data_IF_803826873945
#
_entry.id   IF_803826873945
#
_cell.length_a   1.000
_cell.length_b   1.000
_cell.length_c   1.000
_cell.angle_alpha   90.00
_cell.angle_beta   90.00
_cell.angle_gamma   90.00
#
_symmetry.space_group_name_H-M   'P 1'
#
loop_
_entity.id
_entity.type
_entity.pdbx_description
1 polymer ?
#
# COMPACT_ATOMS: atom_id res chain seq x y z
N UNK A 1 -11.74 -25.93 -0.45
CA UNK A 1 -10.74 -26.20 0.27
C UNK A 1 -9.31 -26.65 -0.59
N UNK A 2 -9.54 -27.42 -1.84
CA UNK A 2 -8.12 -27.20 -2.61
C UNK A 2 -8.21 -26.37 -3.56
N UNK A 3 -8.53 -25.11 -3.84
CA UNK A 3 -8.22 -23.97 -4.00
C UNK A 3 -7.24 -23.04 -3.79
N UNK A 4 -7.08 -22.90 -2.29
CA UNK A 4 -6.66 -21.76 -1.54
C UNK A 4 -4.81 -22.57 -1.93
N UNK A 5 -4.39 -23.49 -1.63
CA UNK A 5 -2.89 -24.08 -1.98
C UNK A 5 -3.23 -23.66 -3.13
N UNK A 6 -3.59 -23.94 -4.23
CA UNK A 6 -3.16 -23.91 -5.79
C UNK A 6 -3.38 -22.19 -5.99
N UNK A 7 -3.76 -21.36 -5.51
CA UNK A 7 -3.70 -19.90 -5.71
C UNK A 7 -2.07 -19.59 -4.58
N UNK A 8 -1.90 -20.37 -3.84
CA UNK A 8 -0.80 -19.95 -3.51
C UNK A 8 0.81 -20.48 -4.12
N UNK A 9 0.21 -21.93 -4.82
CA UNK A 9 1.41 -22.37 -5.39
C UNK A 9 1.61 -21.36 -7.18
N UNK A 10 0.67 -20.88 -7.00
CA UNK A 10 1.20 -20.17 -8.46
C UNK A 10 1.66 -18.89 -8.36
N UNK A 11 0.90 -17.49 -7.26
CA UNK A 11 1.74 -16.82 -6.63
C UNK A 11 3.64 -17.12 -6.46
N UNK A 12 3.28 -18.40 -5.67
CA UNK A 12 4.90 -18.73 -5.43
C UNK A 12 5.65 -18.61 -6.63
N UNK A 13 5.15 -19.57 -8.02
CA UNK A 13 5.92 -19.15 -8.69
C UNK A 13 5.65 -18.38 -9.92
N UNK A 14 5.23 -17.23 -9.70
CA UNK A 14 5.18 -16.06 -10.06
C UNK A 14 6.77 -15.32 -9.28
N UNK A 15 6.63 -15.32 -7.75
CA UNK A 15 7.48 -14.87 -7.02
C UNK A 15 9.29 -15.76 -7.41
N UNK A 16 8.93 -16.58 -7.22
CA UNK A 16 10.37 -17.58 -8.23
C UNK A 16 10.89 -16.95 -9.48
N UNK A 17 10.02 -17.06 -10.11
CA UNK A 17 10.25 -16.30 -11.60
C UNK A 17 10.89 -14.87 -11.68
N UNK A 18 10.17 -14.22 -10.87
CA UNK A 18 10.70 -12.78 -10.48
C UNK A 18 12.13 -12.04 -10.22
N UNK A 19 12.61 -13.15 -9.07
CA UNK A 19 13.65 -13.33 -8.15
C UNK A 19 14.76 -13.98 -9.53
N UNK A 20 14.24 -14.73 -10.10
CA UNK A 20 15.65 -15.22 -11.14
C UNK A 20 15.56 -14.33 -11.96
N UNK A 21 14.63 -14.23 -12.53
CA UNK A 21 14.90 -13.02 -13.88
C UNK A 21 15.47 -11.70 -12.60
N UNK A 22 15.60 -11.23 -12.27
CA UNK A 22 16.01 -10.19 -11.68
C UNK A 22 17.61 -10.48 -10.95
N UNK A 23 17.83 -11.29 -10.50
CA UNK A 23 18.96 -11.89 -10.64
C UNK A 23 20.11 -12.42 -11.41
N UNK A 24 19.42 -12.31 -12.97
CA UNK A 24 20.13 -12.35 -14.37
C UNK A 24 20.12 -10.72 -14.58
N UNK A 25 19.73 -9.95 -14.11
CA UNK A 25 19.81 -8.72 -14.77
C UNK A 25 20.66 -7.61 -14.52
N UNK A 26 21.64 -7.32 -15.00
CA UNK A 26 22.26 -5.89 -14.90
C UNK A 26 21.53 -4.76 -15.21
N UNK A 27 22.09 -3.75 -14.33
CA UNK A 27 21.53 -2.35 -14.78
C UNK A 27 21.86 -1.40 -15.63
N UNK A 28 21.29 -1.01 -16.76
CA UNK A 28 21.59 0.04 -17.60
C UNK A 28 20.99 1.28 -17.75
N UNK A 29 21.63 2.12 -17.57
CA UNK A 29 20.77 3.26 -17.42
C UNK A 29 20.53 3.68 -19.06
N UNK A 30 21.10 3.30 -20.00
CA UNK A 30 21.03 3.65 -21.21
C UNK A 30 19.94 2.81 -22.05
N UNK A 31 19.38 1.98 -21.66
CA UNK A 31 18.81 0.48 -22.04
C UNK A 31 17.22 1.43 -22.72
N UNK A 32 17.08 1.27 -24.37
CA UNK A 32 16.01 1.92 -24.89
C UNK A 32 15.32 0.31 -24.97
N UNK A 33 13.95 0.11 -24.42
CA UNK A 33 13.35 -1.08 -24.21
C UNK A 33 12.01 -0.13 -24.47
N UNK A 34 11.16 -0.56 -25.64
CA UNK A 34 9.78 -0.25 -26.12
C UNK A 34 8.73 -1.56 -25.11
N UNK A 35 7.76 -1.39 -24.53
CA UNK A 35 6.72 -2.28 -23.80
C UNK A 35 4.87 -1.53 -24.14
N UNK A 36 4.03 -2.77 -24.05
CA UNK A 36 3.05 -2.16 -24.09
C UNK A 36 2.26 -1.28 -23.08
N UNK A 37 2.60 0.45 -23.27
CA UNK A 37 1.47 0.84 -22.20
C UNK A 37 -0.17 0.74 -21.87
N UNK A 38 -0.47 0.34 -20.96
CA UNK A 38 -2.34 -0.45 -20.45
C UNK A 38 -2.85 0.61 -20.91
N UNK A 39 -2.31 2.26 -21.24
CA UNK A 39 -3.26 3.64 -21.46
C UNK A 39 -2.94 3.99 -23.06
N UNK A 40 -1.49 3.62 -23.59
CA UNK A 40 -1.24 3.70 -24.77
C UNK A 40 -1.18 3.29 -25.81
N UNK A 41 -1.50 1.93 -25.31
CA UNK A 41 -2.08 0.55 -26.45
C UNK A 41 -3.24 1.32 -27.30
N UNK A 42 -2.88 1.01 -28.56
CA UNK A 42 -3.77 1.46 -29.68
C UNK A 42 -4.37 2.92 -29.96
N UNK A 43 -3.90 3.62 -29.02
CA UNK A 43 -3.56 5.34 -29.91
C UNK A 43 -3.13 5.56 -30.51
N UNK A 44 -3.61 6.67 -31.50
CA UNK A 44 -2.85 7.30 -32.34
C UNK A 44 -2.59 8.68 -32.67
N UNK A 45 -1.56 9.29 -33.04
CA UNK A 45 -1.77 10.04 -33.43
C UNK A 45 -2.68 10.89 -34.47
N UNK A 46 -2.56 12.69 -34.48
CA UNK A 46 -3.45 13.33 -35.34
C UNK A 46 -2.86 12.91 -37.25
N UNK A 47 -2.11 12.05 -36.99
CA UNK A 47 -1.43 11.92 -38.70
C UNK A 47 -1.64 10.00 -38.60
N UNK A 48 -1.89 9.05 -37.88
CA UNK A 48 -2.79 7.91 -37.66
C UNK A 48 -1.53 6.76 -37.47
N UNK A 49 -0.10 7.36 -37.01
CA UNK A 49 0.46 6.35 -36.66
C UNK A 49 0.43 6.40 -35.12
N UNK A 50 0.72 5.06 -34.24
CA UNK A 50 0.76 4.57 -33.05
C UNK A 50 1.23 5.79 -32.33
N UNK A 51 1.08 5.89 -31.22
CA UNK A 51 1.49 6.62 -30.19
C UNK A 51 3.05 5.86 -29.69
N UNK A 52 3.64 6.34 -29.03
CA UNK A 52 5.19 5.58 -28.48
C UNK A 52 4.62 4.86 -27.03
N UNK A 53 5.29 3.81 -27.42
CA UNK A 53 4.22 2.94 -26.22
C UNK A 53 2.79 2.18 -26.87
N UNK A 54 2.24 2.83 -27.62
CA UNK A 54 1.36 2.54 -27.99
C UNK A 54 1.00 1.85 -28.59
N UNK A 55 1.70 0.86 -29.68
CA UNK A 55 1.70 -0.41 -30.53
C UNK A 55 0.30 -0.56 -30.39
N UNK A 56 0.40 -1.49 -31.94
CA UNK A 56 -1.00 -2.43 -31.53
C UNK A 56 -1.18 -3.70 -30.88
N UNK A 57 -2.28 -3.93 -30.26
CA UNK A 57 -2.04 -4.36 -29.02
C UNK A 57 -3.78 -5.19 -29.07
N UNK A 58 -3.77 -6.59 -30.03
CA UNK A 58 -5.22 -7.22 -30.31
C UNK A 58 -6.22 -7.52 -28.41
N UNK A 59 -7.10 -7.08 -28.38
CA UNK A 59 -7.93 -7.11 -27.59
C UNK A 59 -9.15 -7.76 -27.74
N UNK A 60 -9.79 -9.04 -27.71
CA UNK A 60 -11.13 -9.72 -27.75
C UNK A 60 -11.04 -9.87 -26.81
N UNK A 61 -13.23 -9.58 -26.67
CA UNK A 61 -13.90 -9.64 -26.30
C UNK A 61 -13.40 -11.31 -25.46
N UNK A 62 -13.75 -11.81 -23.90
CA UNK A 62 -14.06 -12.63 -23.50
C UNK A 62 -14.69 -13.13 -22.28
N UNK A 63 -15.77 -14.33 -22.59
CA UNK A 63 -16.89 -14.67 -21.79
C UNK A 63 -15.98 -14.94 -20.15
N UNK A 64 -14.92 -15.51 -20.26
CA UNK A 64 -14.45 -15.35 -18.94
C UNK A 64 -13.93 -14.18 -17.69
N UNK A 65 -14.05 -12.89 -18.83
CA UNK A 65 -13.59 -12.15 -18.37
C UNK A 65 -14.86 -10.54 -18.18
N UNK A 66 -15.87 -11.10 -18.16
CA UNK A 66 -17.46 -10.98 -18.28
C UNK A 66 -17.57 -9.97 -20.22
N UNK A 67 -16.86 -10.68 -20.87
CA UNK A 67 -17.12 -9.69 -22.36
C UNK A 67 -16.02 -8.37 -22.41
N UNK A 68 -15.37 -8.37 -21.84
CA UNK A 68 -14.20 -7.30 -21.21
C UNK A 68 -13.02 -7.90 -22.54
N UNK A 69 -12.63 -6.90 -23.22
CA UNK A 69 -11.69 -6.56 -24.84
C UNK A 69 -10.29 -7.20 -23.72
N UNK A 70 -9.45 -8.29 -23.61
CA UNK A 70 -8.37 -8.50 -23.10
C UNK A 70 -7.49 -9.36 -24.17
N UNK A 71 -6.21 -9.42 -23.86
CA UNK A 71 -4.94 -10.08 -24.58
C UNK A 71 -5.02 -11.09 -23.53
N UNK A 72 -5.13 -12.32 -24.18
CA UNK A 72 -4.32 -13.62 -23.57
C UNK A 72 -3.08 -14.20 -23.66
N UNK A 73 -2.59 -13.27 -24.71
CA UNK A 73 -0.80 -13.86 -25.42
C UNK A 73 0.37 -12.95 -24.33
N UNK A 74 -0.25 -11.78 -24.12
CA UNK A 74 0.80 -11.07 -23.26
C UNK A 74 0.36 -9.98 -22.23
N UNK A 75 1.31 -9.48 -21.04
CA UNK A 75 0.72 -8.52 -19.88
C UNK A 75 0.94 -7.23 -20.55
N UNK A 76 0.78 -6.15 -20.20
CA UNK A 76 0.58 -4.40 -20.30
C UNK A 76 1.55 -4.22 -19.18
N UNK A 77 1.72 -2.96 -19.38
CA UNK A 77 2.58 -1.89 -17.91
C UNK A 77 1.27 -0.95 -18.06
N UNK A 78 0.97 -0.48 -16.77
CA UNK A 78 0.42 0.41 -15.98
C UNK A 78 1.70 1.65 -15.11
N UNK A 79 1.73 2.66 -16.11
CA UNK A 79 2.72 3.34 -14.74
C UNK A 79 1.77 4.85 -14.16
N UNK A 80 2.10 5.08 -12.91
CA UNK A 80 1.11 6.49 -12.41
C UNK A 80 1.50 7.50 -13.10
N UNK A 81 0.37 8.71 -13.41
CA UNK A 81 0.49 9.59 -14.20
C UNK A 81 1.64 10.67 -13.58
N UNK A 82 2.22 10.24 -12.75
CA UNK A 82 3.24 11.55 -11.85
C UNK A 82 4.49 11.29 -12.01
N UNK A 83 4.56 9.87 -13.18
CA UNK A 83 6.28 9.35 -12.87
C UNK A 83 6.04 9.29 -14.44
N UNK A 84 7.54 9.22 -14.86
CA UNK A 84 7.78 9.25 -16.09
C UNK A 84 8.21 8.10 -16.87
N UNK A 85 7.46 7.69 -18.03
CA UNK A 85 7.42 6.07 -18.87
C UNK A 85 8.89 5.69 -19.00
N UNK A 86 9.72 6.75 -19.42
CA UNK A 86 11.42 6.43 -20.12
C UNK A 86 11.91 6.53 -18.72
N UNK A 87 11.62 6.15 -17.67
CA UNK A 87 12.44 6.79 -16.44
C UNK A 87 13.60 5.48 -16.76
N UNK A 88 14.94 5.17 -16.52
CA UNK A 88 15.77 4.00 -16.51
C UNK A 88 15.36 3.15 -15.60
N UNK A 89 14.92 3.21 -14.08
CA UNK A 89 14.35 2.44 -12.93
C UNK A 89 13.49 1.49 -13.43
N UNK A 90 12.14 2.23 -14.22
CA UNK A 90 11.06 1.68 -14.83
C UNK A 90 11.23 1.00 -15.68
N UNK A 91 12.29 1.33 -16.84
CA UNK A 91 12.38 0.60 -17.80
C UNK A 91 13.25 -0.22 -18.22
N UNK A 92 13.99 -0.67 -17.12
CA UNK A 92 14.78 -2.01 -16.53
C UNK A 92 14.36 -2.75 -15.57
N UNK A 93 13.29 -1.57 -14.86
CA UNK A 93 12.44 -2.94 -14.56
C UNK A 93 10.99 -3.91 -15.49
N UNK A 94 10.73 -2.99 -16.25
CA UNK A 94 9.37 -3.01 -17.36
C UNK A 94 10.88 -4.31 -18.31
N UNK A 95 11.40 -4.21 -18.60
CA UNK A 95 12.99 -5.37 -19.11
C UNK A 95 12.76 -7.04 -19.05
N UNK A 96 12.79 -6.68 -17.24
CA UNK A 96 13.46 -8.27 -17.12
C UNK A 96 12.25 -8.48 -16.55
N UNK A 97 10.94 -7.94 -15.92
CA UNK A 97 9.60 -8.45 -15.93
C UNK A 97 8.64 -9.02 -17.07
N UNK A 98 9.38 -8.97 -18.31
CA UNK A 98 8.78 -9.59 -19.76
C UNK A 98 8.61 -11.01 -19.00
N UNK A 99 10.10 -11.48 -18.43
CA UNK A 99 9.95 -12.97 -18.26
C UNK A 99 8.77 -13.58 -17.50
N UNK A 100 7.75 -12.66 -16.84
CA UNK A 100 6.66 -13.27 -15.96
C UNK A 100 5.71 -13.58 -17.08
N UNK A 101 5.81 -13.09 -18.18
CA UNK A 101 4.57 -13.47 -19.50
C UNK A 101 4.28 -14.58 -19.50
N UNK A 102 5.31 -15.72 -19.51
CA UNK A 102 5.18 -16.81 -19.92
C UNK A 102 4.85 -17.59 -18.52
N UNK A 103 4.92 -17.50 -17.42
CA UNK A 103 4.41 -18.05 -16.55
C UNK A 103 3.10 -17.59 -16.19
N UNK A 104 2.66 -16.53 -16.23
CA UNK A 104 1.21 -15.63 -16.49
C UNK A 104 0.02 -16.61 -17.16
N UNK A 105 0.51 -17.01 -18.76
CA UNK A 105 0.03 -17.52 -19.54
C UNK A 105 -0.04 -19.32 -18.63
N UNK A 106 0.94 -19.58 -18.69
CA UNK A 106 0.79 -20.96 -17.98
C UNK A 106 0.50 -21.54 -16.64
N UNK A 107 -0.11 -20.12 -15.71
CA UNK A 107 -0.98 -20.26 -15.11
C UNK A 107 -2.54 -20.68 -15.35
N UNK A 108 -2.38 -19.41 -16.49
CA UNK A 108 -3.60 -19.30 -16.62
C UNK A 108 -4.27 -20.49 -17.42
N UNK A 109 -3.54 -21.09 -18.53
CA UNK A 109 -3.97 -22.51 -18.79
C UNK A 109 -4.25 -23.87 -17.64
N UNK A 110 -3.22 -23.53 -16.60
CA UNK A 110 -3.18 -24.71 -15.79
C UNK A 110 -4.59 -24.70 -14.95
N UNK A 111 -5.18 -23.21 -15.34
CA UNK A 111 -6.31 -23.02 -13.86
C UNK A 111 -7.23 -21.78 -14.29
N UNK A 112 -8.10 -22.16 -15.43
CA UNK A 112 -8.29 -21.07 -16.15
C UNK A 112 -9.75 -20.03 -14.88
N UNK A 113 -9.96 -20.62 -13.81
CA UNK A 113 -10.56 -20.01 -12.65
C UNK A 113 -10.38 -18.41 -12.15
N UNK A 114 -8.74 -18.24 -12.68
CA UNK A 114 -7.80 -17.02 -12.30
C UNK A 114 -8.50 -15.81 -13.00
N UNK A 115 -8.14 -14.79 -12.43
CA UNK A 115 -8.97 -13.47 -13.28
C UNK A 115 -7.92 -12.88 -13.62
N UNK A 116 -7.45 -11.62 -12.32
CA UNK A 116 -6.36 -11.16 -12.29
C UNK A 116 -5.07 -11.84 -12.07
N UNK A 117 -3.72 -11.52 -12.65
CA UNK A 117 -2.40 -11.71 -11.78
C UNK A 117 -1.10 -10.43 -12.40
N UNK A 118 -1.08 -10.16 -11.19
CA UNK A 118 -0.10 -9.00 -11.39
C UNK A 118 1.35 -9.08 -10.39
N UNK A 119 1.98 -7.54 -11.14
CA UNK A 119 3.77 -7.76 -10.66
C UNK A 119 3.28 -6.00 -10.50
N UNK A 120 3.18 -5.64 -8.89
CA UNK A 120 3.19 -4.49 -8.77
C UNK A 120 5.22 -3.90 -8.12
N UNK A 121 5.29 -3.03 -8.60
CA UNK A 121 7.21 -2.68 -8.71
C UNK A 121 7.30 -1.87 -7.62
N UNK A 122 8.43 -2.07 -6.42
CA UNK A 122 8.67 -1.10 -5.51
C UNK A 122 8.83 0.08 -6.27
N UNK A 123 9.43 0.08 -7.53
CA UNK A 123 9.20 1.58 -8.72
C UNK A 123 7.80 2.39 -8.94
N UNK A 124 7.00 1.41 -8.87
CA UNK A 124 5.86 2.52 -9.18
C UNK A 124 4.66 1.64 -10.65
N UNK A 125 5.62 0.98 -11.36
CA UNK A 125 4.81 0.77 -12.75
C UNK A 125 4.15 -0.68 -11.88
N UNK A 126 2.90 -1.16 -12.17
CA UNK A 126 2.04 -2.19 -12.51
C UNK A 126 2.14 -3.16 -13.46
N UNK A 127 2.58 -4.53 -13.79
CA UNK A 127 2.56 -5.22 -14.98
C UNK A 127 1.08 -6.10 -14.49
N UNK A 128 0.22 -6.29 -15.53
CA UNK A 128 -1.53 -7.03 -15.61
C UNK A 128 -1.29 -8.08 -16.41
N UNK A 129 -1.35 -9.01 -16.49
CA UNK A 129 -2.20 -10.16 -17.27
C UNK A 129 -3.39 -10.90 -16.91
N UNK A 130 -4.07 -11.07 -17.70
CA UNK A 130 -4.13 -10.61 -19.11
C UNK A 130 -3.97 -8.94 -19.36
N UNK A 131 -3.55 -8.66 -20.10
CA UNK A 131 -3.35 -7.26 -20.88
C UNK A 131 -5.03 -6.76 -21.28
N UNK A 132 -5.01 -5.70 -20.89
CA UNK A 132 -6.38 -4.46 -20.75
C UNK A 132 -6.56 -3.52 -21.26
N UNK A 133 -6.92 -2.75 -21.87
CA UNK A 133 -6.85 -1.26 -22.14
C UNK A 133 -7.42 -0.43 -20.91
N UNK A 134 -6.50 0.54 -20.55
CA UNK A 134 -6.85 1.24 -19.10
C UNK A 134 -7.44 2.81 -19.46
N UNK A 135 -8.54 2.82 -19.29
CA UNK A 135 -9.11 4.13 -19.48
C UNK A 135 -9.03 5.67 -18.26
N UNK A 136 -8.03 6.40 -18.99
CA UNK A 136 -8.01 7.82 -17.58
C UNK A 136 -9.12 8.38 -17.60
N UNK A 137 -9.40 9.15 -16.44
CA UNK A 137 -10.38 10.30 -15.91
C UNK A 137 -10.50 11.06 -17.30
N UNK A 138 -11.50 11.50 -17.13
CA UNK A 138 -12.10 13.04 -18.23
C UNK A 138 -10.89 13.92 -17.77
N UNK A 139 -9.98 14.24 -17.38
CA UNK A 139 -8.47 14.82 -17.31
C UNK A 139 -7.46 14.30 -18.04
N UNK A 140 -7.68 12.79 -18.29
CA UNK A 140 -6.02 12.15 -18.58
C UNK A 140 -5.57 11.69 -17.62
N UNK A 141 -5.97 11.64 -16.09
CA UNK A 141 -5.19 10.84 -15.14
C UNK A 141 -5.58 9.53 -14.27
N UNK A 142 -4.93 9.33 -14.34
CA UNK A 142 -5.11 7.55 -13.87
C UNK A 142 -4.48 7.63 -12.26
N UNK A 143 -5.38 7.71 -10.93
CA UNK A 143 -5.34 7.71 -9.91
C UNK A 143 -4.63 6.51 -9.36
N UNK A 144 -4.49 5.25 -9.66
CA UNK A 144 -4.14 4.13 -9.59
C UNK A 144 -2.34 4.21 -9.53
N UNK A 145 -1.95 3.81 -7.93
CA UNK A 145 -0.72 3.21 -7.75
C UNK A 145 -0.93 2.31 -6.98
N UNK A 146 0.20 1.00 -7.24
CA UNK A 146 0.51 -0.09 -6.51
C UNK A 146 0.38 -0.69 -5.59
N UNK A 147 1.42 0.56 -5.12
CA UNK A 147 2.04 0.54 -3.66
C UNK A 147 1.02 1.15 -3.14
N UNK A 148 0.42 1.96 -3.48
CA UNK A 148 -1.01 2.72 -2.06
C UNK A 148 -1.83 1.04 -1.96
N UNK A 149 -1.78 0.22 -2.73
CA UNK A 149 -3.08 -0.96 -2.42
C UNK A 149 -3.11 -1.69 -1.31
N UNK A 150 -3.89 -2.27 -0.36
CA UNK A 150 -3.80 -3.31 0.56
C UNK A 150 -3.10 -4.19 -0.08
N UNK A 151 -3.21 -5.17 -0.77
CA UNK A 151 -2.71 -6.31 -1.34
C UNK A 151 -1.13 -6.01 -1.09
N UNK A 152 -0.80 -5.22 -1.30
CA UNK A 152 0.78 -4.88 -1.89
C UNK A 152 1.44 -4.20 -0.30
N UNK A 153 0.60 -3.47 0.62
CA UNK A 153 0.72 -3.42 1.59
C UNK A 153 0.70 -4.25 2.89
N UNK A 154 0.05 -4.87 2.86
CA UNK A 154 -0.31 -6.27 3.64
C UNK A 154 0.90 -7.46 3.14
N UNK A 155 1.25 -7.55 2.10
CA UNK A 155 2.17 -8.31 1.41
C UNK A 155 4.05 -7.69 1.80
N UNK A 156 3.93 -6.40 1.49
CA UNK A 156 5.44 -6.01 1.57
C UNK A 156 5.78 -5.77 3.04
N UNK A 157 4.80 -5.91 3.97
CA UNK A 157 5.35 -5.61 5.53
C UNK A 157 4.86 -6.46 6.05
N UNK A 158 4.87 -6.24 7.51
CA UNK A 158 4.40 -7.10 8.90
C UNK A 158 3.13 -5.90 9.50
N UNK A 159 2.25 -6.78 10.29
CA UNK A 159 1.45 -5.71 11.18
C UNK A 159 2.42 -4.86 12.23
N UNK A 160 2.12 -3.78 12.65
CA UNK A 160 2.23 -2.72 13.47
C UNK A 160 1.66 -1.97 14.30
N UNK A 161 2.52 -1.73 15.09
CA UNK A 161 1.91 -0.53 16.36
C UNK A 161 2.49 0.67 16.13
N UNK A 162 1.45 1.51 15.88
CA UNK A 162 2.34 2.98 15.36
C UNK A 162 1.74 4.44 16.57
N UNK A 163 3.00 4.79 16.82
CA UNK A 163 1.87 6.29 17.53
C UNK A 163 2.63 7.13 16.83
N UNK A 164 1.88 7.99 16.59
CA UNK A 164 1.72 9.60 15.28
C UNK A 164 1.53 10.28 16.90
N UNK A 165 2.86 11.03 16.47
CA UNK A 165 3.04 12.35 17.16
C UNK A 165 2.79 13.78 16.49
N UNK A 166 2.12 14.06 16.22
CA UNK A 166 1.67 15.32 15.36
C UNK A 166 2.20 16.80 16.21
N UNK A 167 2.92 17.61 15.79
CA UNK A 167 3.34 19.08 16.04
C UNK A 167 1.91 19.96 15.86
N UNK A 168 1.35 21.03 17.43
CA UNK A 168 0.88 21.78 16.80
C UNK A 168 0.96 23.02 17.69
N UNK A 169 2.57 23.29 17.93
CA UNK A 169 2.79 24.54 18.09
C UNK A 169 2.79 25.60 16.91
N UNK A 170 2.52 26.90 17.73
CA UNK A 170 2.59 28.15 17.15
C UNK A 170 3.33 27.88 15.43
N UNK A 171 4.25 27.31 15.42
CA UNK A 171 5.04 27.74 14.20
C UNK A 171 4.39 26.82 13.40
N UNK A 172 4.01 26.26 13.33
CA UNK A 172 2.71 25.07 12.48
C UNK A 172 1.73 26.08 12.52
N UNK A 173 1.05 26.84 12.46
CA UNK A 173 0.35 27.65 11.79
C UNK A 173 0.00 28.03 10.57
N UNK A 174 -1.27 27.56 9.54
CA UNK A 174 -1.56 27.84 8.45
C UNK A 174 -1.19 26.56 7.47
N UNK A 175 -0.61 26.80 6.68
CA UNK A 175 -0.10 25.63 5.63
C UNK A 175 0.30 24.62 6.34
N UNK A 176 1.35 24.66 6.40
CA UNK A 176 2.24 23.62 7.35
C UNK A 176 1.36 22.60 8.18
N UNK A 177 0.73 23.42 9.46
CA UNK A 177 -0.57 22.11 10.18
C UNK A 177 -1.61 21.63 8.88
N UNK A 178 -1.66 22.13 7.54
CA UNK A 178 -2.42 21.57 6.70
C UNK A 178 -1.86 20.63 5.82
N UNK A 179 -0.57 20.92 5.85
CA UNK A 179 0.56 19.85 5.08
C UNK A 179 0.14 18.24 5.91
N UNK A 180 0.60 18.62 7.30
CA UNK A 180 0.65 17.65 8.94
C UNK A 180 -0.64 16.86 8.72
N UNK A 181 -1.75 17.67 8.69
CA UNK A 181 -2.94 16.92 8.58
C UNK A 181 -3.05 15.76 7.34
N UNK A 182 -2.98 16.31 6.37
CA UNK A 182 -2.89 15.30 5.14
C UNK A 182 -1.55 14.64 5.18
N UNK A 183 -0.59 14.51 5.46
CA UNK A 183 0.52 13.38 6.22
C UNK A 183 0.25 12.47 6.81
N UNK A 184 -0.64 12.80 8.22
CA UNK A 184 -1.13 12.21 9.05
C UNK A 184 -2.56 11.27 8.30
N UNK A 185 -3.15 11.48 7.45
CA UNK A 185 -4.17 11.09 6.76
C UNK A 185 -3.48 10.41 5.88
N UNK A 186 -2.69 10.65 4.89
CA UNK A 186 -1.74 9.90 3.85
C UNK A 186 -1.32 8.35 4.88
N UNK A 187 -0.94 8.53 6.24
CA UNK A 187 -0.31 7.13 6.69
C UNK A 187 -1.34 6.79 6.92
N UNK A 188 -2.35 7.50 7.92
CA UNK A 188 -3.80 6.21 8.04
C UNK A 188 -3.91 5.23 6.83
N UNK A 189 -3.88 5.74 5.88
CA UNK A 189 -4.59 4.84 4.25
C UNK A 189 -3.66 4.18 4.35
N UNK A 190 -2.34 3.99 4.78
CA UNK A 190 -1.39 2.80 4.31
C UNK A 190 -1.75 2.10 5.65
N UNK A 191 -2.48 2.05 6.97
CA UNK A 191 -2.44 1.21 7.60
C UNK A 191 -3.69 0.41 7.57
N UNK A 192 -2.98 -1.49 7.71
CA UNK A 192 -4.12 -2.19 7.55
C UNK A 192 -4.88 -2.35 8.61
N UNK A 193 -5.87 -3.60 8.82
CA UNK A 193 -6.95 -3.77 9.59
C UNK A 193 -5.98 -4.48 10.93
N UNK A 194 -4.71 -5.14 10.66
CA UNK A 194 -3.88 -6.26 11.04
C UNK A 194 -3.34 -4.99 12.23
N UNK A 195 -2.96 -3.48 11.84
CA UNK A 195 -2.47 -2.63 12.38
C UNK A 195 -2.86 -2.07 13.71
N UNK A 196 -2.01 -1.45 14.25
CA UNK A 196 -2.37 -0.76 15.79
C UNK A 196 -2.30 1.05 15.56
N UNK A 197 -3.12 2.03 16.14
CA UNK A 197 -2.62 3.34 16.05
C UNK A 197 -3.25 4.33 17.07
N UNK A 198 -2.43 5.04 17.20
CA UNK A 198 -3.20 6.14 18.14
C UNK A 198 -2.20 7.72 17.88
N UNK A 199 -3.18 9.02 17.51
CA UNK A 199 -2.72 10.10 17.15
C UNK A 199 -2.30 11.03 18.90
N UNK A 200 -0.84 11.22 18.89
CA UNK A 200 -0.80 12.21 20.32
C UNK A 200 -0.26 13.69 19.50
N UNK A 201 -1.68 14.68 19.77
CA UNK A 201 -1.47 16.16 19.30
C UNK A 201 -0.47 17.11 20.47
N UNK A 202 0.87 17.65 20.20
CA UNK A 202 1.43 18.25 21.29
C UNK A 202 1.99 19.68 21.29
N UNK A 203 1.75 20.34 22.07
CA UNK A 203 2.49 21.20 22.08
C UNK A 203 3.06 21.40 23.58
N UNK A 204 2.61 22.67 24.40
CA UNK A 204 3.50 22.83 26.07
C UNK A 204 2.42 21.57 26.82
N UNK A 205 1.61 20.78 26.22
CA UNK A 205 0.58 19.92 27.00
C UNK A 205 0.69 18.61 25.72
N UNK A 206 -0.05 17.17 26.14
CA UNK A 206 -0.42 16.46 25.52
C UNK A 206 -1.53 16.28 24.78
N UNK A 207 -2.02 15.72 24.04
CA UNK A 207 -3.23 16.21 23.60
C UNK A 207 -3.64 14.67 22.38
N UNK A 208 -3.83 13.57 23.04
CA UNK A 208 -4.73 12.66 22.71
C UNK A 208 -5.97 13.22 21.76
N UNK A 209 -5.66 12.73 20.26
CA UNK A 209 -7.07 13.47 19.07
C UNK A 209 -7.85 12.83 19.39
N UNK A 210 -8.05 11.72 19.83
CA UNK A 210 -9.19 11.30 20.64
C UNK A 210 -9.45 10.85 22.13
N UNK A 211 -9.92 11.78 22.84
CA UNK A 211 -9.63 12.12 24.29
C UNK A 211 -10.08 10.61 25.40
N UNK A 212 -11.17 9.78 24.49
CA UNK A 212 -11.67 8.70 24.79
C UNK A 212 -10.65 7.61 24.74
N UNK A 213 -9.43 7.41 24.27
CA UNK A 213 -8.55 6.77 24.01
C UNK A 213 -7.29 7.08 24.48
N UNK A 214 -7.06 7.64 25.82
CA UNK A 214 -5.75 7.91 26.43
C UNK A 214 -4.84 6.76 26.88
N UNK A 215 -3.66 6.40 26.24
CA UNK A 215 -2.93 5.73 27.08
C UNK A 215 -2.93 4.48 26.14
N UNK A 216 -4.00 4.10 24.92
CA UNK A 216 -4.15 3.34 24.57
C UNK A 216 -3.63 3.11 22.68
N UNK A 217 -3.63 2.05 22.17
CA UNK A 217 -3.85 1.89 20.73
C UNK A 217 -5.18 1.26 20.00
N UNK A 218 -5.60 1.85 19.37
CA UNK A 218 -7.18 1.29 18.06
C UNK A 218 -6.20 0.52 16.94
N UNK A 219 -7.45 -0.45 16.53
CA UNK A 219 -7.01 -1.09 15.59
C UNK A 219 -7.53 -0.46 14.40
N UNK A 220 -6.94 -0.17 13.41
CA UNK A 220 -6.65 0.66 11.63
C UNK A 220 -7.77 0.43 11.07
N UNK A 221 -8.72 -0.01 11.63
CA UNK A 221 -10.31 -0.03 11.15
C UNK A 221 -10.87 1.20 10.15
N UNK A 222 -11.74 1.23 9.13
CA UNK A 222 -12.27 1.99 8.33
C UNK A 222 -13.18 3.14 9.44
N UNK A 223 -14.00 2.40 10.87
CA UNK A 223 -14.53 3.28 11.23
C UNK A 223 -13.27 4.23 12.17
N UNK A 224 -12.49 3.74 12.53
CA UNK A 224 -11.83 4.20 13.80
C UNK A 224 -10.93 5.12 12.84
N UNK A 225 -9.81 4.67 11.53
CA UNK A 225 -9.35 5.82 10.88
C UNK A 225 -10.45 7.05 10.49
N UNK A 226 -11.54 6.85 10.05
CA UNK A 226 -12.55 7.94 9.63
C UNK A 226 -12.81 9.09 11.10
N UNK A 227 -12.37 8.30 12.35
CA UNK A 227 -13.36 8.95 13.55
C UNK A 227 -11.97 10.19 13.48
N UNK A 228 -10.95 9.19 13.22
CA UNK A 228 -9.44 10.11 13.49
C UNK A 228 -9.31 11.43 13.12
N UNK A 229 -9.86 10.81 11.43
CA UNK A 229 -9.55 11.85 10.51
C UNK A 229 -10.66 13.41 10.84
N UNK A 230 -11.98 13.16 11.12
CA UNK A 230 -12.75 14.34 11.49
C UNK A 230 -12.34 15.00 12.74
N UNK A 231 -11.74 14.08 13.68
CA UNK A 231 -10.86 14.95 15.29
C UNK A 231 -9.75 15.76 14.12
N UNK A 232 -8.98 15.23 13.97
CA UNK A 232 -7.35 15.91 12.96
C UNK A 232 -7.77 17.33 12.56
N UNK A 233 -8.71 17.20 11.59
CA UNK A 233 -9.48 18.41 11.26
C UNK A 233 -9.58 19.62 12.24
N UNK A 234 -10.01 19.11 13.81
CA UNK A 234 -10.13 19.86 14.16
C UNK A 234 -8.93 20.30 15.18
N UNK A 235 -7.82 20.02 14.73
CA UNK A 235 -6.50 20.88 15.38
C UNK A 235 -6.54 22.13 15.10
N UNK A 236 -5.52 22.79 15.69
CA UNK A 236 -5.45 24.25 15.51
C UNK A 236 -4.29 24.38 16.65
N UNK A 237 -3.16 25.33 15.58
CA UNK A 237 -1.90 25.32 16.09
C UNK A 237 -1.39 26.66 17.34
N UNK A 238 -0.85 25.92 18.40
CA UNK A 238 -0.98 27.08 19.74
C UNK A 238 -0.21 26.87 20.67
N UNK A 239 1.08 27.61 21.20
CA UNK A 239 2.30 27.31 22.56
C UNK A 239 2.78 27.02 21.54
N UNK A 240 3.98 26.61 22.44
CA UNK A 240 5.56 25.87 21.93
C UNK A 240 5.47 24.34 22.12
N UNK A 241 6.51 23.53 20.85
CA UNK A 241 6.29 22.25 21.26
C UNK A 241 6.97 22.03 22.01
N UNK A 242 6.93 20.91 22.82
CA UNK A 242 7.70 19.80 23.80
C UNK A 242 7.58 18.32 23.64
N UNK A 243 8.41 18.65 22.81
CA UNK A 243 8.67 16.95 22.21
C UNK A 243 9.13 15.80 22.98
N UNK A 244 9.72 16.77 23.98
CA UNK A 244 9.91 15.61 25.29
C UNK A 244 9.47 14.53 25.84
N UNK A 245 8.26 15.83 26.33
CA UNK A 245 6.73 15.31 26.94
C UNK A 245 6.25 14.16 26.09
N UNK A 246 6.02 14.36 24.65
CA UNK A 246 5.31 13.77 23.50
C UNK A 246 5.99 12.30 23.15
N UNK A 247 7.40 12.23 23.11
CA UNK A 247 8.29 11.37 23.15
C UNK A 247 8.23 10.13 24.46
N UNK A 248 8.06 10.58 25.31
CA UNK A 248 7.82 9.77 26.74
C UNK A 248 6.79 9.31 26.92
N UNK A 249 5.62 9.57 26.97
CA UNK A 249 4.49 8.92 26.58
C UNK A 249 4.60 8.00 25.16
N UNK A 250 5.14 7.90 23.77
CA UNK A 250 5.28 7.61 23.07
C UNK A 250 5.83 6.25 23.58
N UNK A 251 6.92 5.83 24.13
CA UNK A 251 7.42 4.96 24.32
C UNK A 251 6.85 4.22 25.39
N UNK A 252 6.11 5.08 26.73
CA UNK A 252 5.24 4.74 27.69
C UNK A 252 4.20 3.53 27.42
N UNK A 253 3.48 4.51 26.18
CA UNK A 253 2.22 3.32 25.69
C UNK A 253 2.62 2.65 24.56
N UNK A 254 3.77 2.41 24.22
CA UNK A 254 4.27 1.10 23.24
C UNK A 254 4.86 0.38 24.05
N UNK A 255 5.53 0.52 24.76
CA UNK A 255 6.21 -0.41 25.96
C UNK A 255 4.82 -0.77 26.49
N UNK A 256 3.81 -0.52 26.98
CA UNK A 256 2.86 -1.22 27.57
C UNK A 256 2.11 -2.22 26.93
N UNK A 257 1.72 -1.85 25.71
CA UNK A 257 1.37 -2.76 24.93
C UNK A 257 1.83 -4.19 24.68
N UNK A 258 3.18 -3.52 24.53
CA UNK A 258 3.81 -5.05 24.37
C UNK A 258 4.08 -5.54 25.26
N UNK A 259 3.66 -5.30 26.59
CA UNK A 259 3.58 -6.24 27.48
C UNK A 259 2.17 -6.93 27.82
N UNK A 260 1.24 -6.25 27.98
CA UNK A 260 -0.05 -7.02 27.65
C UNK A 260 -0.58 -7.69 26.75
N UNK A 261 0.35 -7.78 25.49
CA UNK A 261 0.14 -8.31 24.63
C UNK A 261 -1.30 -7.94 23.36
N UNK A 262 -1.44 -7.48 23.83
CA UNK A 262 -3.04 -6.42 23.50
C UNK A 262 -2.44 -5.42 21.95
N UNK A 263 -1.60 -5.66 21.54
CA UNK A 263 -0.94 -5.28 19.98
C UNK A 263 -0.77 -6.52 18.90
N UNK A 264 0.39 -5.78 18.02
CA UNK A 264 0.02 -6.64 16.70
C UNK A 264 1.67 -7.69 16.92
N UNK A 265 2.07 -7.42 18.15
CA UNK A 265 3.46 -8.39 18.60
C UNK A 265 4.82 -8.13 17.70
N UNK A 266 4.32 -7.54 16.38
CA UNK A 266 5.77 -7.58 15.51
C UNK A 266 6.43 -6.51 15.60
N UNK A 267 6.07 -5.33 15.05
CA UNK A 267 6.70 -4.10 14.75
C UNK A 267 6.29 -2.83 15.43
N UNK A 268 6.98 -1.94 16.20
CA UNK A 268 6.57 -1.20 16.81
C UNK A 268 7.25 0.10 16.24
N UNK A 269 6.92 1.65 15.71
CA UNK A 269 7.06 2.60 15.28
C UNK A 269 6.56 4.04 15.81
N UNK A 270 7.30 5.34 16.09
CA UNK A 270 6.99 6.19 16.44
C UNK A 270 7.26 6.81 15.05
N UNK A 271 6.12 7.86 14.26
CA UNK A 271 5.93 8.96 13.56
C UNK A 271 5.94 10.14 13.89
N UNK A 272 7.15 11.06 13.75
CA UNK A 272 7.45 12.26 14.07
C UNK A 272 6.50 13.45 13.19
N UNK A 273 5.90 14.55 12.94
CA UNK A 273 5.41 14.86 11.96
C UNK A 273 5.53 16.14 13.03
N UNK A 274 6.61 17.22 12.56
CA UNK A 274 6.72 18.52 13.07
C UNK A 274 7.80 19.55 11.96
N UNK A 275 7.77 20.50 12.18
CA UNK A 275 8.70 21.81 11.36
C UNK A 275 10.01 21.61 11.84
N UNK A 276 10.59 20.97 12.77
CA UNK A 276 11.74 21.32 13.52
C UNK A 276 11.67 20.77 15.24
N UNK A 277 13.12 20.66 14.80
CA UNK A 277 13.31 20.02 16.79
C UNK A 277 14.47 20.80 16.89
N UNK A 278 14.49 21.40 18.35
CA UNK A 278 15.38 22.42 18.79
C UNK A 278 17.10 21.03 19.22
N UNK A 279 16.87 19.76 20.08
CA UNK A 279 17.44 19.62 20.07
C UNK A 279 17.15 17.54 19.44
N UNK A 280 18.35 17.05 19.90
CA UNK A 280 18.50 15.38 19.56
C UNK A 280 17.15 14.68 20.47
N UNK A 281 17.36 15.24 21.78
CA UNK A 281 16.53 14.05 22.40
C UNK A 281 17.06 12.66 23.08
N UNK A 282 18.83 12.74 22.81
CA UNK A 282 19.09 11.82 23.02
C UNK A 282 19.15 10.67 24.34
N UNK A 283 18.81 11.53 25.45
CA UNK A 283 19.01 10.53 26.72
C UNK A 283 17.25 9.92 26.32
N UNK A 284 16.37 10.28 26.21
CA UNK A 284 14.57 9.56 25.87
C UNK A 284 15.46 8.08 25.34
N UNK A 285 16.02 8.48 23.69
CA UNK A 285 16.12 7.38 23.33
C UNK A 285 17.49 6.31 24.06
N UNK A 286 18.17 6.81 24.75
CA UNK A 286 19.06 6.08 25.20
C UNK A 286 18.62 5.08 27.30
N UNK A 287 17.06 5.82 27.21
CA UNK A 287 16.19 5.67 28.34
C UNK A 287 15.68 4.67 27.74
N UNK A 288 14.69 4.95 26.81
CA UNK A 288 13.42 3.92 26.47
C UNK A 288 13.86 2.77 25.29
N UNK A 289 15.26 3.01 24.43
CA UNK A 289 15.57 2.48 23.01
C UNK A 289 16.23 2.03 22.52
N UNK A 290 17.43 2.13 23.37
CA UNK A 290 18.52 1.76 23.26
C UNK A 290 19.04 0.78 24.62
N UNK A 291 20.02 -0.40 23.89
CA UNK A 291 20.84 -0.22 22.78
C UNK A 291 20.25 -1.39 21.70
N UNK A 292 19.06 -2.12 22.02
CA UNK A 292 18.76 -2.97 20.87
C UNK A 292 17.92 -2.27 19.63
N UNK A 293 17.05 -0.86 20.16
CA UNK A 293 16.43 -0.10 18.73
C UNK A 293 15.44 -0.58 18.27
N UNK A 294 14.22 -1.51 19.19
CA UNK A 294 13.14 -2.28 19.15
C UNK A 294 12.27 -1.43 18.39
N UNK A 295 11.88 0.31 18.76
CA UNK A 295 10.90 1.08 18.51
C UNK A 295 11.76 1.38 16.92
N UNK A 296 11.03 1.77 15.99
CA UNK A 296 11.68 2.73 15.03
C UNK A 296 11.23 4.17 14.66
N UNK A 297 11.88 4.97 14.56
CA UNK A 297 11.57 6.95 14.38
C UNK A 297 11.87 6.80 13.44
N UNK A 298 10.01 7.52 12.71
CA UNK A 298 10.18 8.27 11.31
C UNK A 298 9.78 9.69 11.22
N UNK A 299 10.74 10.61 10.80
CA UNK A 299 10.92 11.79 11.52
C UNK A 299 10.15 12.61 9.80
N UNK A 300 8.95 13.18 9.81
CA UNK A 300 8.32 14.20 8.63
C UNK A 300 8.68 15.49 8.94
N UNK A 301 9.87 16.26 8.29
CA UNK A 301 9.71 17.61 8.53
C UNK A 301 8.85 18.07 7.72
N UNK A 302 8.41 19.39 8.12
CA UNK A 302 7.23 19.87 7.25
C UNK A 302 7.48 21.66 6.99
N UNK A 303 7.28 21.83 5.72
CA UNK A 303 8.02 23.39 5.17
C UNK A 303 9.22 22.82 4.59
N UNK A 304 9.43 24.14 3.92
CA UNK A 304 10.78 24.58 2.60
C UNK A 304 12.16 24.69 3.96
N UNK A 305 12.12 25.18 4.96
CA UNK A 305 12.98 25.63 5.60
C UNK A 305 13.81 24.14 6.52
N UNK A 306 15.33 24.19 6.21
CA UNK A 306 15.79 22.85 6.60
C UNK A 306 16.62 23.44 7.74
N UNK A 307 16.48 23.87 8.62
CA UNK A 307 17.65 25.04 9.35
C UNK A 307 17.25 24.00 10.44
N UNK A 308 16.23 23.29 10.58
CA UNK A 308 16.32 22.07 11.64
C UNK A 308 16.01 20.84 11.46
N UNK A 309 16.43 20.35 10.11
CA UNK A 309 16.35 19.04 9.66
C UNK A 309 17.32 17.85 10.34
N UNK A 310 18.32 18.26 10.52
CA UNK A 310 19.66 17.57 10.97
C UNK A 310 19.10 16.88 12.09
N UNK A 311 19.21 17.71 13.33
CA UNK A 311 18.09 16.65 14.49
C UNK A 311 17.29 16.13 14.14
N UNK A 312 16.40 16.18 13.39
CA UNK A 312 15.61 15.01 12.89
C UNK A 312 15.96 13.92 12.39
N UNK A 313 16.88 14.29 11.60
CA UNK A 313 17.54 13.04 10.88
C UNK A 313 18.39 12.65 11.22
N UNK A 314 18.74 13.26 12.08
CA UNK A 314 19.54 12.38 13.51
C UNK A 314 18.63 11.39 14.21
N UNK A 315 17.59 11.97 14.41
CA UNK A 315 16.57 11.08 15.17
C UNK A 315 16.35 9.85 14.89
N UNK A 316 15.76 10.00 13.33
CA UNK A 316 15.57 8.92 12.29
C UNK A 316 16.79 7.98 12.37
N UNK A 317 17.98 8.39 11.98
CA UNK A 317 18.91 7.52 11.59
C UNK A 317 19.42 6.41 12.75
N UNK A 318 19.73 7.42 14.28
CA UNK A 318 19.86 6.33 15.00
C UNK A 318 18.96 5.52 15.66
N UNK A 319 17.48 5.59 14.97
CA UNK A 319 17.05 4.47 16.01
C UNK A 319 16.13 3.56 14.51
N UNK A 320 16.99 3.38 13.54
CA UNK A 320 16.73 2.29 12.70
C UNK A 320 15.57 2.82 11.68
N UNK A 321 14.87 4.52 11.61
CA UNK A 321 13.94 4.73 10.85
C UNK A 321 14.62 5.12 9.66
N UNK A 322 13.11 6.59 9.09
CA UNK A 322 13.78 7.31 8.06
C UNK A 322 13.58 9.12 8.03
N UNK A 323 13.94 9.52 7.30
CA UNK A 323 13.64 10.69 7.48
C UNK A 323 13.67 11.46 6.11
N UNK A 324 12.01 11.99 6.34
CA UNK A 324 11.91 12.69 4.91
C UNK A 324 11.48 14.29 5.42
N UNK A 325 11.70 15.02 4.11
CA UNK A 325 11.09 16.82 3.98
C UNK A 325 9.67 16.30 3.26
N UNK A 326 8.47 17.27 3.63
CA UNK A 326 7.52 17.40 2.51
C UNK A 326 7.69 18.85 2.91
N UNK A 327 7.50 19.12 1.30
CA UNK A 327 7.48 20.62 1.04
C UNK A 327 6.09 20.85 0.67
N UNK A 328 5.40 20.17 -0.27
CA UNK A 328 3.83 20.95 -0.74
C UNK A 328 3.20 19.28 -0.64
N UNK A 329 1.55 19.97 -0.74
CA UNK A 329 0.74 18.45 -0.34
C UNK A 329 0.69 17.35 -1.35
N UNK A 330 1.16 17.95 -2.96
CA UNK A 330 1.68 17.13 -3.84
C UNK A 330 2.96 15.95 -3.92
N UNK A 331 3.52 16.21 -2.76
CA UNK A 331 5.06 15.69 -1.81
C UNK A 331 4.37 14.53 -1.35
N UNK A 332 3.05 14.91 -0.40
CA UNK A 332 2.85 13.61 0.93
C UNK A 332 2.41 12.38 0.01
N UNK A 333 2.19 11.91 -0.62
CA UNK A 333 1.87 10.69 -0.80
C UNK A 333 3.30 9.49 -1.23
N UNK A 334 4.02 10.64 -2.34
CA UNK A 334 5.06 9.82 -2.35
C UNK A 334 6.20 9.26 -1.13
N UNK A 335 6.62 10.56 -0.60
CA UNK A 335 7.44 10.55 1.26
C UNK A 335 6.99 9.68 2.38
N UNK A 336 5.53 9.72 2.06
CA UNK A 336 4.65 8.55 3.43
C UNK A 336 5.47 7.31 2.60
N UNK A 337 4.76 6.76 1.51
CA UNK A 337 5.30 5.25 1.28
C UNK A 337 6.36 5.03 1.43
N UNK A 338 7.20 5.53 1.11
CA UNK A 338 9.41 5.42 1.68
C UNK A 338 9.31 4.67 2.76
N UNK A 339 8.57 4.63 3.95
CA UNK A 339 8.75 4.06 5.27
C UNK A 339 8.46 2.46 5.34
N UNK A 340 7.69 1.77 4.21
CA UNK A 340 7.01 1.14 3.94
C UNK A 340 8.55 -0.21 3.47
N UNK A 341 9.35 0.92 2.56
CA UNK A 341 10.26 0.10 1.98
C UNK A 341 11.69 -0.09 3.52
N UNK A 342 11.47 0.32 4.56
CA UNK A 342 12.47 0.36 5.28
C UNK A 342 11.71 -0.54 6.46
N UNK A 343 10.35 -0.52 6.62
CA UNK A 343 9.79 -1.90 7.52
C UNK A 343 9.74 -3.58 6.95
N UNK A 344 9.84 -3.69 5.38
CA UNK A 344 10.24 -4.22 4.60
C UNK A 344 11.09 -5.61 4.81
N UNK A 345 12.27 -4.59 5.00
CA UNK A 345 13.95 -5.43 5.14
C UNK A 345 14.02 -6.38 6.66
N UNK A 346 12.99 -6.47 7.35
CA UNK A 346 13.46 -7.63 8.08
C UNK A 346 12.52 -8.93 7.47
N UNK A 347 11.87 -8.58 6.94
CA UNK A 347 11.19 -10.10 6.30
C UNK A 347 11.55 -10.61 4.83
N UNK A 348 12.46 -9.50 4.57
CA UNK A 348 13.42 -9.42 3.34
C UNK A 348 15.10 -10.32 3.57
N UNK A 349 15.44 -10.24 4.69
CA UNK A 349 16.51 -10.39 5.07
C UNK A 349 16.27 -12.31 5.98
N UNK A 350 14.91 -12.08 6.61
CA UNK A 350 14.47 -13.43 7.01
C UNK A 350 14.04 -14.67 6.09
N UNK A 351 13.91 -13.95 4.90
CA UNK A 351 13.10 -14.92 3.52
C UNK A 351 12.13 -15.21 3.38
N UNK A 352 11.45 -14.25 4.41
CA UNK A 352 9.86 -15.03 4.65
C UNK A 352 9.06 -14.65 3.29
N UNK A 353 8.43 -15.61 2.47
CA UNK A 353 7.55 -15.58 1.70
C UNK A 353 6.75 -15.70 2.53
N UNK A 354 5.29 -15.06 3.14
CA UNK A 354 4.48 -15.03 3.46
C UNK A 354 3.16 -14.75 2.40
N UNK A 355 2.17 -15.61 2.39
CA UNK A 355 1.12 -15.69 1.30
C UNK A 355 0.07 -14.88 2.27
N UNK A 356 -0.29 -13.72 1.90
CA UNK A 356 -1.48 -12.78 2.67
C UNK A 356 -2.25 -13.15 1.28
N UNK A 357 -3.75 -13.05 2.48
CA UNK A 357 -5.17 -12.89 1.88
C UNK A 357 -5.64 -11.50 1.83
N UNK A 358 -5.97 -10.58 1.09
CA UNK A 358 -6.99 -9.05 1.36
C UNK A 358 -7.97 -9.39 1.83
N UNK A 359 -8.67 -8.47 2.36
CA UNK A 359 -10.40 -8.86 2.54
C UNK A 359 -10.72 -8.50 1.26
N UNK A 360 -12.16 -9.07 1.27
CA UNK A 360 -12.97 -8.80 -0.16
C UNK A 360 -13.09 -7.44 -0.48
N UNK A 361 -12.46 -7.18 -1.67
CA UNK A 361 -12.97 -5.77 -2.19
C UNK A 361 -13.38 -5.91 -3.95
N UNK A 362 -14.09 -4.88 -4.24
CA UNK A 362 -14.34 -4.73 -5.60
C UNK A 362 -14.15 -4.19 -6.20
N UNK A 363 -13.92 -5.15 -7.50
CA UNK A 363 -13.42 -4.44 -9.12
C UNK A 363 -13.93 -3.88 -9.83
N UNK A 364 -13.80 -2.60 -10.28
CA UNK A 364 -14.54 -1.70 -11.46
C UNK A 364 -14.46 -2.43 -12.31
N UNK A 365 -13.27 -2.80 -12.74
CA UNK A 365 -13.01 -3.44 -14.09
C UNK A 365 -14.06 -4.34 -14.97
N UNK A 366 -14.47 -4.86 -14.11
CA UNK A 366 -15.08 -6.53 -14.20
C UNK A 366 -16.89 -6.35 -14.08
N UNK A 367 -17.61 -4.94 -13.98
CA UNK A 367 -18.78 -4.74 -13.84
C UNK A 367 -19.74 -4.79 -14.75
N UNK A 368 -20.30 -5.99 -14.78
CA UNK A 368 -21.50 -6.65 -15.23
C UNK A 368 -23.04 -5.84 -15.07
N UNK A 369 -23.65 -6.22 -16.28
CA UNK A 369 -25.31 -5.66 -16.00
C UNK A 369 -25.82 -7.04 -14.67
N UNK A 370 -25.43 -7.37 -14.51
CA UNK A 370 -25.93 -8.68 -13.07
C UNK A 370 -24.72 -7.69 -11.54
N UNK A 371 -24.13 -6.96 -11.58
CA UNK A 371 -23.90 -6.39 -10.52
C UNK A 371 -22.20 -6.67 -10.32
N UNK A 372 -21.21 -5.75 -9.11
CA UNK A 372 -19.93 -5.93 -8.99
C UNK A 372 -19.24 -7.64 -8.68
N UNK A 373 -18.28 -7.59 -8.78
CA UNK A 373 -17.82 -8.76 -8.64
C UNK A 373 -16.69 -8.55 -7.62
N UNK A 374 -17.03 -9.49 -6.24
CA UNK A 374 -15.93 -9.49 -5.00
C UNK A 374 -15.16 -10.11 -5.29
N UNK A 375 -14.12 -9.74 -5.08
CA UNK A 375 -12.90 -10.47 -5.44
C UNK A 375 -11.79 -10.48 -3.90
N UNK A 376 -10.90 -11.14 -3.40
CA UNK A 376 -9.74 -11.63 -2.62
C UNK A 376 -8.86 -11.80 -3.71
N UNK A 377 -7.31 -10.93 -2.95
CA UNK A 377 -6.20 -10.95 -3.50
C UNK A 377 -5.00 -11.86 -2.90
N UNK A 378 -4.78 -12.83 -3.26
CA UNK A 378 -3.23 -13.84 -2.96
C UNK A 378 -2.08 -13.19 -3.44
N UNK A 379 -1.30 -12.21 -2.27
CA UNK A 379 -0.16 -11.10 -2.47
C UNK A 379 1.19 -12.22 -1.72
N UNK A 380 2.28 -12.13 -2.20
CA UNK A 380 3.14 -12.48 -1.79
C UNK A 380 4.11 -11.65 -2.75
N UNK A 381 5.51 -10.79 -1.14
CA UNK A 381 6.43 -10.30 -1.72
C UNK A 381 7.63 -10.82 -2.78
N UNK A 382 8.16 -9.96 -3.26
CA UNK A 382 9.17 -10.77 -4.42
C UNK A 382 10.64 -9.77 -3.92
N UNK A 383 11.93 -10.36 -3.73
CA UNK A 383 12.86 -9.75 -2.54
C UNK A 383 14.31 -9.77 -4.12
N UNK A 384 14.81 -9.02 -3.80
CA UNK A 384 16.42 -8.98 -4.22
C UNK A 384 17.43 -10.19 -3.54
N UNK A 385 17.73 -11.53 -4.53
CA UNK A 385 18.69 -12.49 -4.06
C UNK A 385 20.05 -11.77 -4.65
N UNK A 386 20.26 -10.92 -5.39
CA UNK A 386 21.61 -10.23 -5.41
C UNK A 386 22.51 -10.68 -4.30
N UNK A 387 23.89 -10.78 -4.97
CA UNK A 387 24.53 -10.97 -3.01
C UNK A 387 24.62 -9.49 -2.47
N UNK A 388 25.31 -8.26 -3.48
CA UNK A 388 24.74 -6.89 -3.09
C UNK A 388 23.84 -6.29 -2.67
N UNK A 389 22.78 -6.85 -2.34
CA UNK A 389 21.70 -5.87 -2.31
C UNK A 389 21.02 -6.76 -0.94
N UNK A 390 21.47 -8.72 -1.20
CA UNK A 390 21.01 -9.24 -0.02
C UNK A 390 21.26 -8.72 1.64
N UNK A 391 21.90 -8.09 2.01
CA UNK A 391 22.39 -7.39 3.54
C UNK A 391 21.34 -6.12 3.40
N UNK A 392 21.00 -5.58 2.37
CA UNK A 392 20.65 -3.97 2.35
C UNK A 392 18.48 -4.55 2.56
N UNK A 393 18.37 -5.77 2.37
CA UNK A 393 16.90 -5.83 2.13
C UNK A 393 16.05 -5.46 1.26
N UNK A 394 16.66 -5.73 0.11
CA UNK A 394 15.93 -4.96 -0.96
C UNK A 394 14.28 -5.87 -1.29
N UNK A 395 12.79 -5.24 -1.68
CA UNK A 395 11.96 -5.34 -1.81
C UNK A 395 11.54 -4.99 -3.27
N UNK A 396 12.04 -6.03 -4.25
CA UNK A 396 11.34 -5.62 -5.38
C UNK A 396 10.04 -5.51 -5.92
N UNK A 397 9.26 -5.99 -5.28
CA UNK A 397 7.72 -5.26 -5.76
C UNK A 397 6.66 -6.95 -4.70
N UNK A 398 5.63 -6.71 -5.28
CA UNK A 398 4.51 -7.59 -4.83
C UNK A 398 3.97 -8.57 -6.13
N UNK A 399 3.86 -9.41 -5.74
CA UNK A 399 3.17 -10.59 -6.87
C UNK A 399 1.58 -10.29 -5.91
N UNK A 400 0.29 -10.58 -7.48
CA UNK A 400 -0.92 -10.68 -6.62
C UNK A 400 -1.70 -12.00 -7.56
N UNK A 401 -2.52 -12.30 -7.18
CA UNK A 401 -3.69 -12.94 -7.97
C UNK A 401 -5.06 -12.56 -7.40
N UNK A 402 -6.02 -12.40 -7.88
CA UNK A 402 -7.32 -12.00 -7.94
C UNK A 402 -8.54 -13.36 -7.88
N UNK A 403 -8.82 -13.75 -6.93
CA UNK A 403 -9.99 -15.04 -6.96
C UNK A 403 -11.45 -14.67 -6.76
N UNK A 404 -12.29 -14.15 -7.53
CA UNK A 404 -13.29 -14.06 -7.37
C UNK A 404 -14.30 -14.61 -6.09
N UNK A 405 -14.91 -14.72 -5.09
CA UNK A 405 -15.60 -15.11 -3.45
C UNK A 405 -15.96 -16.29 -4.36
N UNK A 406 -16.81 -15.78 -5.60
CA UNK A 406 -17.77 -17.06 -6.06
C UNK A 406 -17.28 -18.14 -5.97
N UNK A 407 -16.00 -18.19 -6.89
CA UNK A 407 -15.06 -19.03 -7.08
C UNK A 407 -14.37 -20.01 -5.91
N UNK A 408 -14.47 -18.98 -4.89
CA UNK A 408 -14.29 -19.85 -3.44
C UNK A 408 -15.42 -20.72 -3.08
N UNK A 409 -16.45 -20.04 -2.87
CA UNK A 409 -17.91 -20.52 -2.68
C UNK A 409 -18.40 -22.05 -3.35
N UNK A 410 -17.93 -22.05 -5.16
CA UNK A 410 -17.69 -23.17 -5.71
C UNK A 410 -17.90 -24.41 -4.69
N UNK A 411 -16.53 -24.10 -3.86
CA UNK A 411 -15.95 -25.57 -3.55
C UNK A 411 -16.72 -26.01 -1.96
N UNK A 412 -18.07 -25.33 -1.88
CA UNK A 412 -18.70 -25.43 -0.85
C UNK A 412 -20.25 -26.25 -1.47
N UNK A 413 -19.96 -28.07 -1.37
CA UNK A 413 -21.48 -28.15 -1.66
C UNK A 413 -22.65 -27.73 -1.35
N UNK A 414 -23.03 -26.51 -1.83
CA UNK A 414 -24.81 -26.37 -1.40
C UNK A 414 -25.86 -27.25 -1.57
N UNK A 415 -25.98 -28.03 -2.08
CA UNK A 415 -27.04 -29.08 -2.50
C UNK A 415 -26.78 -30.25 -1.31
N UNK A 416 -25.79 -30.42 -1.15
CA UNK A 416 -25.48 -31.12 0.41
C UNK A 416 -25.92 -30.86 1.90
N UNK A 417 -26.27 -29.53 2.12
CA UNK A 417 -26.67 -28.41 3.39
C UNK A 417 -28.22 -28.39 3.50
N UNK A 418 -28.40 -28.89 2.63
CA UNK A 418 -30.56 -28.75 2.53
C UNK A 418 -30.85 -27.14 2.26
N UNK A 419 -32.01 -26.77 2.73
CA UNK A 419 -32.78 -25.50 2.46
C UNK A 419 -32.12 -24.51 2.91
N UNK A 420 -31.85 -24.86 4.16
CA UNK A 420 -31.51 -23.87 5.60
C UNK A 420 -30.05 -24.06 5.76
N UNK A 421 -29.70 -24.77 5.22
CA UNK A 421 -27.94 -24.88 5.47
C UNK A 421 -27.45 -23.78 4.60
N UNK A 422 -26.06 -23.08 5.11
CA UNK A 422 -25.36 -22.01 3.93
C UNK A 422 -24.13 -22.05 4.88
N UNK A 423 -23.10 -21.84 3.87
CA UNK A 423 -21.65 -21.71 4.62
C UNK A 423 -21.65 -19.93 4.64
N UNK A 424 -20.95 -19.57 5.46
CA UNK A 424 -20.37 -17.97 5.05
C UNK A 424 -18.66 -18.19 5.76
N UNK A 425 -17.73 -17.54 5.50
CA UNK A 425 -16.49 -17.55 5.65
C UNK A 425 -16.09 -16.13 6.08
N UNK A 426 -15.04 -16.24 6.93
CA UNK A 426 -15.03 -14.74 8.39
C UNK A 426 -13.47 -14.26 8.17
N UNK A 427 -13.00 -13.47 8.30
CA UNK A 427 -11.31 -13.71 8.19
C UNK A 427 -10.99 -13.86 9.75
N UNK A 428 -9.80 -13.55 10.12
CA UNK A 428 -9.06 -13.61 11.46
C UNK A 428 -9.78 -12.24 12.34
N UNK A 429 -10.12 -11.12 11.53
CA UNK A 429 -10.33 -10.05 12.05
C UNK A 429 -12.11 -10.09 12.42
N UNK A 430 -12.53 -10.92 11.99
CA UNK A 430 -14.27 -11.32 12.06
C UNK A 430 -15.15 -10.54 11.40
N UNK A 431 -14.19 -10.08 9.78
CA UNK A 431 -15.22 -9.40 8.66
C UNK A 431 -15.53 -10.66 7.94
N UNK A 432 -16.48 -10.50 7.26
CA UNK A 432 -17.75 -11.13 6.72
C UNK A 432 -16.73 -11.24 4.92
N UNK A 433 -16.09 -12.22 4.74
CA UNK A 433 -15.60 -12.53 3.45
C UNK A 433 -17.11 -13.09 2.48
N UNK A 434 -18.21 -13.95 2.92
CA UNK A 434 -19.15 -14.35 2.67
C UNK A 434 -20.24 -14.71 3.35
N UNK A 435 -21.44 -14.12 2.99
CA UNK A 435 -22.91 -14.38 3.70
C UNK A 435 -23.67 -14.45 2.72
N UNK A 436 -25.04 -15.11 3.03
CA UNK A 436 -26.24 -14.85 1.91
C UNK A 436 -27.14 -13.21 2.19
N UNK A 437 -27.21 -12.81 3.31
CA UNK A 437 -26.94 -11.31 4.08
C UNK A 437 -26.29 -10.13 3.21
N UNK A 438 -25.07 -10.60 2.85
CA UNK A 438 -23.87 -10.28 2.80
C UNK A 438 -24.63 -9.33 1.58
N UNK A 439 -24.87 -8.05 1.54
CA UNK A 439 -25.26 -6.81 0.60
C UNK A 439 -24.53 -6.00 0.30
N UNK A 440 -23.91 -6.17 -0.92
CA UNK A 440 -22.97 -4.96 -1.53
C UNK A 440 -23.79 -3.62 -1.63
N UNK A 441 -23.83 -3.06 -0.24
CA UNK A 441 -24.55 -2.11 -0.12
C UNK A 441 -24.22 -0.63 -1.27
N UNK A 442 -25.06 -0.20 -1.72
CA UNK A 442 -24.90 1.06 -2.65
C UNK A 442 -23.54 2.38 -1.91
N UNK A 443 -23.40 2.00 -1.12
CA UNK A 443 -22.80 2.84 0.14
C UNK A 443 -21.47 2.57 -0.12
N UNK A 444 -20.64 1.06 -0.18
CA UNK A 444 -19.81 0.74 -0.68
C UNK A 444 -19.29 1.34 -2.26
N UNK A 445 -20.72 1.60 -2.57
CA UNK A 445 -20.20 1.73 -4.59
C UNK A 445 -19.87 3.53 -4.17
N UNK A 446 -20.57 4.08 -3.50
CA UNK A 446 -20.49 5.35 -3.58
C UNK A 446 -18.89 6.02 -2.64
N UNK A 447 -18.50 5.17 -2.30
CA UNK A 447 -16.78 5.59 -1.73
C UNK A 447 -15.93 5.09 -2.58
N UNK A 448 -16.10 3.90 -3.77
CA UNK A 448 -15.38 3.82 -4.44
C UNK A 448 -15.09 5.04 -5.54
N UNK A 449 -16.49 5.78 -5.87
CA UNK A 449 -16.92 6.57 -6.74
C UNK A 449 -16.32 8.40 -6.01
N UNK A 450 -15.77 7.78 -4.80
CA UNK A 450 -15.47 9.20 -4.11
C UNK A 450 -13.98 9.08 -3.59
N UNK A 451 -13.27 7.81 -4.02
CA UNK A 451 -11.84 7.68 -4.24
C UNK A 451 -11.54 8.60 -5.05
N UNK A 452 -12.21 8.24 -6.68
CA UNK A 452 -12.16 9.01 -7.98
C UNK A 452 -12.84 10.40 -7.77
N UNK A 453 -13.69 10.80 -7.05
CA UNK A 453 -14.34 11.88 -7.18
C UNK A 453 -14.36 12.83 -5.74
N UNK A 454 -12.94 12.72 -5.24
CA UNK A 454 -12.92 13.38 -3.93
C UNK A 454 -12.00 15.09 -4.42
N UNK A 455 -12.47 15.40 -5.50
CA UNK A 455 -11.92 16.83 -6.19
C UNK A 455 -13.37 17.63 -6.51
N UNK A 456 -14.56 16.78 -6.50
CA UNK A 456 -15.66 18.03 -6.78
C UNK A 456 -16.77 18.37 -5.49
N UNK A 457 -16.36 18.81 -4.20
CA UNK A 457 -17.01 19.43 -4.00
C UNK A 457 -16.03 21.02 -3.42
N UNK A 458 -15.97 21.55 -4.97
CA UNK A 458 -16.55 23.40 -3.76
C UNK A 458 -16.70 23.75 -5.50
N UNK A 459 -18.26 23.84 -5.09
CA UNK A 459 -18.81 25.16 -5.84
C UNK A 459 -20.03 25.78 -4.90
#
# INVERSE_FOLDING_TARGET
LKKAPTCKIKSRRLVEAAEDAYLKHEFDADLQYEYFNAVLINERDEEGNYLELGKEFILVPNDHFNNLPVNISLSDVQVPTNMYNKDPAIVNGVYWSESLNKVFVDNFDRDPSLIWQYFGSAKGFFRQYPGIKWEPDENGVIAFDCRNRKWYIQAATSPKDVVILVDVSGSMKGLRLTIAKQTVSSILDTLGDDDFFNIIAYNEELHYVEPCLNGTLVQADRTNKEHFREHLDKLFAKGIGMLDIALNEAFNMLNEFNHTGQGSICSQAIMLITDGAVDTYDTIFAKYNWPDRKVRIFTYLIGREAAFADNLKWMACANKGFFTQISTLADVQENVMEYLHVLSRPKVIDQEHDVVWTEAYIDSTLADDQGLVLMTTVAMPVFSKQNETRSKGILLGVVGTDVPVKELLKAIPKYKLGIHGYAFAITNNGYILTHPELRISLMVLLEFLTDTERKTVCA
#
